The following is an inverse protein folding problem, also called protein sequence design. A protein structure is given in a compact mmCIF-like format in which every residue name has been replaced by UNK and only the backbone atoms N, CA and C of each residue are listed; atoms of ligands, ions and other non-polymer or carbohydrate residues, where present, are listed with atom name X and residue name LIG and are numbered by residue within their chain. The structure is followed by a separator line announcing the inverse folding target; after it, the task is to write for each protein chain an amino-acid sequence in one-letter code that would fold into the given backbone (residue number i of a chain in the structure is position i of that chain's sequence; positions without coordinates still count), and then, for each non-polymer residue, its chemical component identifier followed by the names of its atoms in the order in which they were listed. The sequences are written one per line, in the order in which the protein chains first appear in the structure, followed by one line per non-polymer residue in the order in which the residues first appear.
data_IF_736928542235
#
_entry.id   IF_736928542235
#
_cell.length_a   1.000
_cell.length_b   1.000
_cell.length_c   1.000
_cell.angle_alpha   90.00
_cell.angle_beta   90.00
_cell.angle_gamma   90.00
#
_symmetry.space_group_name_H-M   'P 1'
#
loop_
_entity.id
_entity.type
_entity.pdbx_description
1 polymer ?
#
# COMPACT_ATOMS: atom_id res chain seq x y z
N UNK A 1 -0.82 -19.86 -4.64
CA UNK A 1 0.40 -20.19 -4.22
C UNK A 1 1.01 -19.00 -3.31
N UNK A 2 2.13 -19.29 -1.81
CA UNK A 2 2.22 -18.39 -0.92
C UNK A 2 3.58 -18.17 -1.20
N UNK A 3 4.22 -16.86 -0.26
CA UNK A 3 5.27 -17.17 -0.11
C UNK A 3 5.07 -16.22 1.71
N UNK A 4 6.01 -17.26 2.16
CA UNK A 4 6.02 -17.27 3.82
C UNK A 4 7.14 -16.51 4.32
N UNK A 5 7.08 -15.66 5.15
CA UNK A 5 7.14 -15.22 6.28
C UNK A 5 8.14 -15.74 6.81
N UNK A 6 9.81 -15.67 6.52
CA UNK A 6 10.66 -15.91 7.65
C UNK A 6 10.92 -15.46 8.57
N UNK A 7 11.82 -16.28 9.95
CA UNK A 7 11.85 -15.45 11.14
C UNK A 7 12.69 -14.40 11.15
N UNK A 8 13.67 -14.24 10.38
CA UNK A 8 14.74 -13.51 10.52
C UNK A 8 14.00 -12.31 9.39
N UNK A 9 13.71 -12.08 8.53
CA UNK A 9 12.40 -11.46 7.64
C UNK A 9 11.40 -10.57 8.41
N UNK A 10 10.99 -10.89 9.52
CA UNK A 10 9.92 -10.69 10.20
C UNK A 10 10.52 -9.53 11.88
N UNK A 11 11.79 -9.66 11.82
CA UNK A 11 12.49 -8.86 12.49
C UNK A 11 13.31 -7.39 11.42
N UNK A 12 13.22 -7.81 10.55
CA UNK A 12 13.88 -6.91 8.74
C UNK A 12 12.50 -5.50 8.81
N UNK A 13 11.38 -6.75 8.82
CA UNK A 13 10.16 -6.05 8.17
C UNK A 13 9.43 -4.91 9.59
N UNK A 14 10.45 -4.94 10.96
CA UNK A 14 10.07 -4.19 11.71
C UNK A 14 10.63 -2.32 11.41
N UNK A 15 11.72 -2.63 11.22
CA UNK A 15 12.53 -0.90 10.35
C UNK A 15 11.83 -1.19 9.64
N UNK A 16 11.18 0.54 9.54
CA UNK A 16 9.93 1.25 7.84
C UNK A 16 11.16 0.84 6.82
N UNK A 17 10.34 1.04 6.19
CA UNK A 17 10.99 0.95 4.30
C UNK A 17 11.25 1.77 3.73
N UNK A 18 11.07 3.25 4.74
CA UNK A 18 10.97 4.16 4.38
C UNK A 18 10.79 5.27 5.65
N UNK A 19 10.75 6.73 5.14
CA UNK A 19 10.56 7.45 6.08
C UNK A 19 9.46 7.53 6.85
N UNK A 20 9.62 7.34 8.19
CA UNK A 20 8.35 8.07 9.13
C UNK A 20 7.79 9.04 9.66
N UNK A 21 6.58 9.53 9.06
CA UNK A 21 5.79 10.67 9.40
C UNK A 21 4.66 10.54 10.46
N UNK A 22 4.32 11.63 11.46
CA UNK A 22 3.26 11.44 12.13
C UNK A 22 1.73 11.70 11.68
N UNK A 23 1.66 12.43 10.60
CA UNK A 23 0.35 12.21 9.32
C UNK A 23 0.77 12.18 8.11
N UNK A 24 -0.55 11.31 7.66
CA UNK A 24 -0.78 10.88 6.07
C UNK A 24 -0.17 12.65 5.11
N UNK A 25 -0.62 14.00 5.53
CA UNK A 25 -0.59 14.38 4.66
C UNK A 25 1.13 15.14 4.79
N UNK A 26 1.61 15.13 5.74
CA UNK A 26 3.34 15.36 5.57
C UNK A 26 3.83 14.43 4.60
N UNK A 27 3.40 12.63 5.15
CA UNK A 27 3.87 11.62 4.58
C UNK A 27 3.84 11.62 2.59
N UNK A 28 3.13 12.25 2.41
CA UNK A 28 2.72 12.29 0.98
C UNK A 28 3.46 13.55 -0.18
N UNK A 29 3.55 15.17 1.01
CA UNK A 29 4.25 15.93 0.34
C UNK A 29 5.26 15.67 0.36
N UNK A 30 6.45 14.89 1.56
CA UNK A 30 7.69 14.80 1.75
C UNK A 30 8.10 13.57 0.28
N UNK A 31 6.83 12.29 0.48
CA UNK A 31 7.51 11.34 -0.22
C UNK A 31 7.48 11.64 -1.95
N UNK A 32 6.14 12.35 -2.16
CA UNK A 32 6.83 13.41 -3.67
C UNK A 32 7.78 14.02 -4.23
N UNK A 33 8.08 15.03 -2.51
CA UNK A 33 9.22 16.05 -3.15
C UNK A 33 11.05 15.47 -3.80
N UNK A 34 11.24 14.14 -3.07
CA UNK A 34 12.06 13.62 -3.02
C UNK A 34 12.63 12.86 -4.70
N UNK A 35 11.71 12.77 -5.82
CA UNK A 35 11.87 12.85 -6.82
C UNK A 35 11.71 14.12 -7.58
N UNK A 36 11.99 15.35 -6.86
CA UNK A 36 11.45 16.51 -8.05
C UNK A 36 12.77 17.03 -9.38
N UNK A 37 12.40 16.03 -10.53
CA UNK A 37 12.46 16.40 -11.76
C UNK A 37 11.48 16.21 -12.36
N UNK A 38 10.40 16.35 -12.49
CA UNK A 38 8.97 17.38 -13.68
C UNK A 38 8.14 17.79 -13.12
N UNK A 39 7.83 18.72 -13.31
CA UNK A 39 6.59 19.54 -12.96
C UNK A 39 5.57 18.69 -13.81
N UNK A 40 3.75 18.45 -13.40
CA UNK A 40 2.73 19.11 -13.77
C UNK A 40 2.09 19.93 -12.38
N UNK A 41 2.31 20.93 -12.34
CA UNK A 41 1.46 22.29 -11.72
C UNK A 41 0.10 21.81 -12.35
N UNK A 42 -0.70 21.20 -11.53
CA UNK A 42 -2.31 21.56 -12.26
C UNK A 42 -2.49 22.21 -10.74
N UNK A 43 -4.31 22.90 -11.25
CA UNK A 43 -4.12 23.30 -9.45
C UNK A 43 -4.95 22.25 -9.12
N UNK A 44 -5.60 22.34 -8.15
CA UNK A 44 -7.02 22.88 -7.68
C UNK A 44 -7.75 22.74 -6.04
N UNK A 45 -7.91 24.20 -6.56
CA UNK A 45 -8.80 24.71 -5.18
C UNK A 45 -10.17 24.08 -5.45
N UNK A 46 -10.27 23.21 -4.53
CA UNK A 46 -12.05 22.84 -3.93
C UNK A 46 -12.81 21.70 -4.81
N UNK A 47 -12.60 20.41 -4.06
CA UNK A 47 -13.08 19.11 -3.76
C UNK A 47 -12.05 17.88 -4.34
N UNK A 48 -11.88 17.25 -2.98
CA UNK A 48 -11.45 15.83 -3.32
C UNK A 48 -10.19 15.34 -4.41
N UNK A 49 -9.10 16.05 -4.62
CA UNK A 49 -8.38 15.48 -6.25
C UNK A 49 -7.53 14.20 -5.84
N UNK A 50 -7.45 13.33 -6.65
CA UNK A 50 -6.72 12.23 -7.11
C UNK A 50 -5.08 12.35 -7.02
N UNK A 51 -4.58 11.77 -6.08
CA UNK A 51 -3.59 11.74 -5.53
C UNK A 51 -2.24 10.41 -6.14
N UNK A 52 -1.35 10.61 -6.66
CA UNK A 52 -0.36 9.49 -6.61
C UNK A 52 0.14 8.65 -6.08
N UNK A 53 -0.78 8.07 -5.12
CA UNK A 53 -0.33 7.45 -3.63
C UNK A 53 -1.41 6.03 -3.74
N UNK A 54 -0.57 5.02 -3.53
CA UNK A 54 -1.16 3.83 -3.01
C UNK A 54 -1.30 3.66 -1.55
N UNK A 55 -2.38 3.22 -0.72
CA UNK A 55 -2.11 3.15 1.04
C UNK A 55 -2.22 1.65 1.18
N UNK A 56 -1.78 1.20 2.00
CA UNK A 56 -2.08 0.25 2.74
C UNK A 56 -2.19 0.13 4.11
N UNK A 57 -3.19 -0.28 4.41
CA UNK A 57 -3.91 -0.32 6.27
C UNK A 57 -5.22 0.67 5.93
N UNK A 58 -5.87 -0.21 6.98
CA UNK A 58 -7.27 1.13 6.85
C UNK A 58 -7.30 2.32 7.44
N UNK A 59 -6.36 2.68 8.48
CA UNK A 59 -6.46 3.68 8.76
C UNK A 59 -5.69 4.63 8.24
N UNK A 60 -4.61 4.37 7.32
CA UNK A 60 -3.91 5.13 6.77
C UNK A 60 -4.60 5.60 5.26
N UNK A 61 -5.58 4.74 4.71
CA UNK A 61 -6.33 4.35 3.97
C UNK A 61 -7.87 5.78 4.15
N UNK A 62 -8.06 5.86 5.60
CA UNK A 62 -9.29 6.47 6.04
C UNK A 62 -8.60 7.69 6.00
N UNK A 63 -7.71 7.84 6.81
CA UNK A 63 -7.06 9.29 6.92
C UNK A 63 -6.91 10.13 6.02
N UNK A 64 -6.21 9.32 4.80
CA UNK A 64 -6.31 9.73 3.15
C UNK A 64 -7.77 10.44 3.23
N UNK A 65 -8.39 9.92 2.69
CA UNK A 65 -10.08 10.33 2.55
C UNK A 65 -10.59 11.11 3.50
N UNK A 66 -10.05 10.78 4.70
CA UNK A 66 -10.35 12.22 5.61
C UNK A 66 -10.23 13.91 5.28
N UNK A 67 -8.79 13.45 4.58
CA UNK A 67 -7.93 14.84 4.03
C UNK A 67 -8.35 15.09 2.87
N UNK A 68 -9.35 14.67 2.47
CA UNK A 68 -9.87 14.59 1.22
C UNK A 68 -8.83 14.16 -0.34
N UNK A 69 -8.33 13.24 -0.31
CA UNK A 69 -7.38 12.27 -0.84
C UNK A 69 -7.86 11.17 -0.83
N UNK A 70 -7.90 10.90 -2.44
CA UNK A 70 -8.53 9.86 -3.13
C UNK A 70 -7.10 9.29 -3.46
N UNK A 71 -6.85 8.51 -2.91
CA UNK A 71 -5.70 7.24 -3.63
C UNK A 71 -5.96 6.37 -4.54
N UNK A 72 -4.72 6.31 -5.27
CA UNK A 72 -5.22 5.27 -6.74
C UNK A 72 -5.80 3.76 -6.17
N UNK A 73 -4.86 3.70 -5.31
CA UNK A 73 -5.35 2.41 -4.46
C UNK A 73 -5.32 1.85 -2.89
N UNK A 74 -6.52 1.59 -2.09
CA UNK A 74 -6.52 1.32 -1.15
C UNK A 74 -6.47 0.24 -1.08
N UNK A 75 -5.45 -0.58 -0.15
CA UNK A 75 -5.26 -2.04 0.42
C UNK A 75 -5.76 -2.01 1.76
N UNK A 76 -6.83 -2.69 2.76
CA UNK A 76 -7.51 -2.45 3.45
C UNK A 76 -7.73 -4.23 4.14
N UNK A 77 -7.93 -4.70 5.00
CA UNK A 77 -8.19 -6.07 5.62
C UNK A 77 -9.57 -5.90 6.45
N UNK A 78 -9.82 -4.40 7.03
CA UNK A 78 -11.49 -4.60 7.53
C UNK A 78 -10.84 -4.85 8.95
N UNK A 79 -9.76 -5.00 9.45
CA UNK A 79 -9.25 -5.30 11.20
C UNK A 79 -8.50 -4.13 10.90
N UNK A 80 -8.61 -3.82 12.65
CA UNK A 80 -7.31 -2.84 12.93
C UNK A 80 -6.38 -4.15 14.38
N UNK A 81 -5.56 -4.23 14.42
CA UNK A 81 -4.82 -4.89 16.05
C UNK A 81 -5.78 -5.65 16.09
N UNK A 82 -6.89 -7.04 15.43
CA UNK A 82 -7.45 -8.02 15.84
C UNK A 82 -8.59 -7.62 16.37
N UNK A 83 -9.27 -5.99 15.87
CA UNK A 83 -10.72 -5.84 16.66
C UNK A 83 -10.96 -5.03 15.16
N UNK A 84 -12.23 -5.53 15.15
CA UNK A 84 -13.25 -4.76 13.62
C UNK A 84 -12.92 -2.92 13.99
N UNK A 85 -12.27 -2.50 12.43
CA UNK A 85 -11.96 -1.04 12.62
C UNK A 85 -13.36 -0.33 13.16
N UNK A 86 -12.62 0.88 14.00
CA UNK A 86 -13.94 1.74 14.44
C UNK A 86 -14.82 1.94 13.27
N UNK A 87 -16.19 1.80 13.69
CA UNK A 87 -17.10 2.52 12.53
C UNK A 87 -17.02 3.62 11.78
N UNK A 88 -16.45 4.92 12.69
CA UNK A 88 -16.27 5.95 11.11
C UNK A 88 -15.04 5.79 10.06
N UNK A 89 -14.26 4.68 10.38
CA UNK A 89 -13.22 4.46 9.59
C UNK A 89 -13.87 3.55 8.56
N UNK A 90 -14.76 2.44 8.79
CA UNK A 90 -15.57 1.35 8.06
C UNK A 90 -16.70 1.98 7.40
N UNK A 91 -17.34 3.60 7.75
CA UNK A 91 -18.52 4.03 6.87
C UNK A 91 -17.18 5.06 6.24
N UNK A 92 -16.04 5.49 6.24
CA UNK A 92 -15.66 6.23 5.29
C UNK A 92 -14.73 5.28 4.09
N UNK A 93 -14.53 4.24 4.42
CA UNK A 93 -14.01 2.82 3.14
C UNK A 93 -15.24 3.26 2.30
N UNK A 94 -16.24 2.28 3.12
CA UNK A 94 -17.32 1.70 2.19
C UNK A 94 -17.93 2.94 1.64
N UNK A 95 -18.06 4.46 1.91
CA UNK A 95 -18.98 6.17 1.73
C UNK A 95 -17.32 5.83 0.27
N UNK A 96 -16.46 5.89 0.29
CA UNK A 96 -15.29 6.52 -0.81
C UNK A 96 -15.67 6.09 -2.01
N UNK A 97 -15.33 7.63 -2.94
CA UNK A 97 -15.33 7.14 -4.47
C UNK A 97 -14.47 6.19 -5.02
N UNK A 98 -14.19 4.83 -4.77
CA UNK A 98 -13.37 4.05 -5.19
C UNK A 98 -14.51 3.77 -6.54
N UNK A 99 -13.98 3.35 -7.21
CA UNK A 99 -14.45 3.18 -8.62
C UNK A 99 -14.83 1.02 -8.92
N UNK A 100 -13.40 0.57 -8.32
CA UNK A 100 -13.38 -1.03 -8.26
C UNK A 100 -13.06 -1.45 -6.84
N UNK A 101 -13.99 -2.51 -6.76
CA UNK A 101 -13.45 -3.46 -5.39
C UNK A 101 -12.85 -4.46 -5.96
N UNK A 102 -12.08 -5.56 -5.10
CA UNK A 102 -11.27 -6.21 -5.49
C UNK A 102 -11.18 -7.23 -4.30
N UNK A 103 -11.55 -8.17 -4.24
CA UNK A 103 -10.88 -9.35 -2.74
C UNK A 103 -9.89 -9.94 -3.49
N UNK A 104 -9.42 -10.34 -2.10
CA UNK A 104 -8.00 -10.83 -1.82
C UNK A 104 -8.04 -12.09 -0.93
N UNK A 105 -7.33 -13.50 -0.80
CA UNK A 105 -7.36 -13.97 0.61
C UNK A 105 -6.01 -13.53 0.62
N UNK A 106 -5.21 -13.47 2.02
CA UNK A 106 -3.87 -13.32 2.28
C UNK A 106 -3.82 -13.87 3.80
N UNK A 107 -3.28 -14.68 4.34
CA UNK A 107 -2.85 -15.58 5.54
C UNK A 107 -1.84 -14.57 5.98
N UNK A 108 -2.02 -15.28 7.24
CA UNK A 108 -1.26 -14.33 8.39
C UNK A 108 0.30 -14.45 7.71
N UNK A 109 1.30 -13.53 7.72
CA UNK A 109 2.76 -13.93 7.54
C UNK A 109 2.87 -14.06 6.24
N UNK A 110 2.13 -14.17 5.48
CA UNK A 110 2.19 -14.51 3.92
C UNK A 110 2.00 -13.68 3.02
N UNK A 111 2.08 -13.94 1.84
CA UNK A 111 1.80 -13.41 0.76
C UNK A 111 1.63 -14.28 -0.41
N UNK A 112 0.43 -13.91 -0.74
CA UNK A 112 -0.54 -14.90 -1.63
C UNK A 112 -0.31 -14.15 -3.43
N UNK A 113 -0.17 -15.25 -4.12
CA UNK A 113 -0.50 -14.94 -5.74
C UNK A 113 -1.61 -14.11 -5.93
N UNK A 114 -2.52 -14.34 -5.02
CA UNK A 114 -4.37 -13.79 -5.71
C UNK A 114 -3.73 -12.82 -5.11
N UNK A 115 -3.24 -11.96 -3.69
CA UNK A 115 -2.91 -10.44 -3.28
C UNK A 115 -2.02 -10.02 -4.22
N UNK A 116 -1.09 -10.20 -4.97
CA UNK A 116 -0.38 -10.17 -5.82
C UNK A 116 -0.79 -9.68 -6.99
N UNK A 117 -1.73 -10.40 -7.71
CA UNK A 117 -2.85 -9.73 -9.05
C UNK A 117 -3.52 -8.67 -8.53
N UNK A 118 -4.49 -9.10 -7.73
CA UNK A 118 -5.56 -7.71 -7.14
C UNK A 118 -4.56 -6.43 -6.65
N UNK A 119 -2.94 -6.59 -6.30
CA UNK A 119 -2.67 -4.93 -6.42
C UNK A 119 -2.35 -4.85 -7.60
N UNK A 120 -1.90 -5.69 -8.43
CA UNK A 120 -1.38 -5.19 -9.64
C UNK A 120 -2.79 -4.77 -10.70
N UNK A 121 -3.79 -5.44 -10.43
CA UNK A 121 -4.60 -5.06 -11.45
C UNK A 121 -5.41 -3.39 -10.20
N UNK A 122 -4.86 -3.20 -9.29
CA UNK A 122 -5.65 -2.23 -8.51
C UNK A 122 -4.69 -1.01 -8.87
N UNK A 123 -3.52 -1.02 -8.64
CA UNK A 123 -2.56 0.44 -8.88
C UNK A 123 -2.53 0.71 -10.93
N UNK A 124 -3.23 0.14 -11.62
CA UNK A 124 -3.80 0.86 -13.20
C UNK A 124 -4.30 1.88 -12.69
N UNK A 125 -4.95 2.61 -13.48
CA UNK A 125 -5.89 3.95 -13.78
C UNK A 125 -6.97 4.25 -13.23
N UNK A 126 -7.89 3.39 -12.61
CA UNK A 126 -8.95 3.16 -12.15
C UNK A 126 -8.95 3.05 -10.43
N UNK A 127 -8.99 4.14 -9.75
CA UNK A 127 -9.67 3.71 -8.06
C UNK A 127 -10.25 2.69 -7.92
N UNK A 128 -9.05 1.74 -7.05
CA UNK A 128 -9.68 0.59 -6.42
C UNK A 128 -9.11 0.57 -5.16
N UNK A 129 -10.12 -0.06 -4.42
CA UNK A 129 -10.17 -0.71 -3.06
C UNK A 129 -9.85 -2.27 -3.29
N UNK A 130 -8.73 -2.89 -2.43
CA UNK A 130 -8.57 -4.37 -2.42
C UNK A 130 -9.18 -4.87 -1.20
N UNK A 131 -9.95 -5.59 -0.65
CA UNK A 131 -10.45 -5.38 0.20
C UNK A 131 -9.55 -6.88 0.78
N UNK A 132 -9.28 -7.60 1.67
CA UNK A 132 -8.36 -8.57 2.22
C UNK A 132 -8.94 -9.32 3.38
N UNK A 133 -9.36 -10.72 2.76
CA UNK A 133 -9.77 -11.51 4.07
C UNK A 133 -8.35 -12.14 4.27
N UNK A 134 -7.71 -11.66 5.42
CA UNK A 134 -6.49 -12.24 6.17
C UNK A 134 -5.94 -11.14 6.74
N UNK A 135 -4.43 -10.93 6.57
CA UNK A 135 -3.78 -9.84 6.48
C UNK A 135 -3.28 -9.01 5.72
N UNK A 136 -3.44 -7.91 5.74
CA UNK A 136 -2.43 -6.84 4.53
C UNK A 136 -1.19 -6.33 5.05
N UNK A 137 -0.56 -6.38 6.15
CA UNK A 137 0.41 -5.99 6.74
C UNK A 137 1.65 -5.39 5.50
N UNK A 138 1.67 -7.18 4.69
CA UNK A 138 2.54 -7.34 3.95
C UNK A 138 2.52 -6.62 2.43
N UNK A 139 1.34 -6.53 2.30
CA UNK A 139 0.94 -5.65 1.01
C UNK A 139 1.87 -4.53 0.63
N UNK A 140 2.56 -3.69 1.25
CA UNK A 140 3.54 -2.85 0.58
C UNK A 140 4.90 -3.00 -0.24
N UNK A 141 4.44 -5.04 -0.32
CA UNK A 141 6.02 -5.42 -0.45
C UNK A 141 5.25 -5.26 -2.53
N UNK A 142 4.15 -6.10 -2.51
CA UNK A 142 3.61 -5.68 -3.48
C UNK A 142 3.28 -4.74 -4.43
N UNK A 143 2.89 -3.84 -3.49
CA UNK A 143 2.53 -2.32 -3.87
C UNK A 143 3.61 -1.76 -4.26
N UNK A 144 4.95 -1.81 -3.50
CA UNK A 144 6.09 -0.76 -4.41
C UNK A 144 5.96 -1.74 -5.61
N UNK A 145 6.39 -2.41 -5.96
CA UNK A 145 6.64 -3.28 -7.28
C UNK A 145 5.65 -3.42 -8.31
N UNK A 146 4.84 -2.83 -7.75
CA UNK A 146 3.38 -2.72 -8.52
C UNK A 146 3.12 -1.33 -9.23
N UNK A 147 3.58 -0.48 -8.31
CA UNK A 147 3.59 1.19 -8.27
C UNK A 147 4.06 1.25 -9.45
N UNK A 148 3.24 2.53 -10.71
CA UNK A 148 3.69 3.13 -11.88
C UNK A 148 5.10 3.86 -10.89
N UNK A 149 5.92 4.45 -11.45
CA UNK A 149 6.97 5.62 -11.19
C UNK A 149 6.40 6.61 -10.94
N UNK A 150 6.95 6.91 -9.55
CA UNK A 150 6.79 8.04 -8.77
C UNK A 150 5.68 8.33 -8.17
N UNK A 151 5.04 7.31 -8.25
CA UNK A 151 4.13 6.76 -6.87
C UNK A 151 4.25 6.51 -5.76
N UNK A 152 3.52 7.25 -4.82
CA UNK A 152 4.25 6.40 -3.53
C UNK A 152 3.45 5.91 -2.50
N UNK A 153 3.61 4.40 -2.33
CA UNK A 153 3.08 3.47 -1.12
C UNK A 153 3.53 4.29 0.34
N UNK A 154 1.94 4.31 0.45
CA UNK A 154 1.99 4.74 2.20
C UNK A 154 1.27 3.54 3.20
N UNK A 155 1.62 3.51 4.38
CA UNK A 155 1.58 2.38 5.13
C UNK A 155 1.37 2.46 6.29
N UNK A 156 0.80 1.75 7.64
CA UNK A 156 0.82 1.88 8.80
C UNK A 156 2.21 1.62 9.24
N UNK A 157 3.20 1.90 10.11
CA UNK A 157 4.11 1.58 11.47
C UNK A 157 3.81 1.28 12.87
N UNK A 158 2.74 -0.01 12.96
CA UNK A 158 2.80 -0.32 14.67
C UNK A 158 3.78 0.73 15.66
N UNK A 159 2.87 1.97 16.33
CA UNK A 159 3.88 2.63 17.52
C UNK A 159 4.74 3.30 16.84
N UNK A 160 4.44 3.97 15.64
CA UNK A 160 5.62 4.60 15.06
C UNK A 160 5.58 5.82 14.04
N UNK A 161 3.67 5.77 13.56
CA UNK A 161 3.10 6.61 12.50
C UNK A 161 2.88 5.83 10.70
N UNK A 162 3.30 6.87 9.95
CA UNK A 162 3.08 6.34 8.67
C UNK A 162 4.32 6.50 8.53
N UNK A 163 4.09 5.52 7.05
CA UNK A 163 5.86 5.18 6.30
C UNK A 163 5.20 5.44 5.25
N UNK A 164 6.29 6.40 4.43
CA UNK A 164 6.12 6.49 2.94
C UNK A 164 6.71 6.05 1.98
N UNK A 165 6.80 5.31 1.00
CA UNK A 165 8.26 4.68 -0.11
C UNK A 165 7.94 5.21 -1.46
N UNK A 166 8.70 5.89 -1.81
CA UNK A 166 8.28 6.04 -3.17
C UNK A 166 8.48 4.82 -4.45
N UNK A 167 7.72 4.73 -4.87
CA UNK A 167 8.42 3.71 -6.37
C UNK A 167 9.53 3.94 -7.00
N UNK A 168 10.62 4.13 -6.55
CA UNK A 168 11.47 3.91 -7.41
C UNK A 168 12.56 2.49 -7.89
N UNK A 169 13.49 2.34 -8.68
CA UNK A 169 14.41 1.77 -8.33
C UNK A 169 15.05 0.81 -7.40
N UNK A 170 15.90 1.72 -6.45
CA UNK A 170 16.41 1.36 -5.12
C UNK A 170 15.22 0.95 -3.96
N UNK A 171 13.81 1.41 -3.92
CA UNK A 171 12.64 0.89 -3.29
C UNK A 171 12.21 -0.74 -4.18
N UNK A 172 12.55 -0.67 -5.28
CA UNK A 172 11.72 -1.95 -5.91
C UNK A 172 13.15 -3.16 -5.71
N UNK A 173 14.26 -2.72 -6.09
CA UNK A 173 15.20 -3.72 -5.75
C UNK A 173 15.45 -3.83 -4.16
N UNK A 174 15.10 -3.40 -2.98
CA UNK A 174 15.04 -3.60 -1.94
C UNK A 174 13.94 -4.50 -1.85
N UNK A 175 12.82 -4.71 -1.98
CA UNK A 175 11.49 -5.04 -1.97
C UNK A 175 12.02 -6.65 -2.50
N UNK A 176 12.80 -6.60 -3.47
CA UNK A 176 13.07 -7.93 -4.50
C UNK A 176 14.11 -8.41 -3.95
N UNK A 177 14.84 -7.78 -3.14
CA UNK A 177 15.68 -8.69 -2.01
C UNK A 177 15.06 -9.04 -0.85
N UNK A 178 14.29 -8.63 -0.18
CA UNK A 178 13.48 -9.19 0.71
C UNK A 178 12.50 -10.30 0.65
N UNK A 179 11.81 -10.19 -0.54
CA UNK A 179 11.08 -11.22 -1.37
C UNK A 179 11.54 -12.91 -1.51
N UNK A 180 12.92 -12.35 -1.78
CA UNK A 180 13.99 -13.54 -2.08
C UNK A 180 14.53 -14.33 -0.99
N UNK A 181 14.15 -13.74 0.53
CA UNK A 181 14.78 -13.97 1.99
C UNK A 181 13.47 -14.72 2.11
N UNK A 182 12.24 -14.68 1.88
CA UNK A 182 10.99 -15.66 1.91
C UNK A 182 11.02 -17.19 1.19
N UNK A 183 10.02 -17.64 2.02
CA UNK A 183 10.17 -19.13 2.34
C UNK A 183 9.00 -19.43 1.02
N UNK A 184 9.30 -20.07 -0.04
CA UNK A 184 8.62 -20.31 -1.64
C UNK A 184 9.03 -20.12 -3.00
N UNK A 185 8.28 -20.01 -3.74
CA UNK A 185 8.57 -19.62 -5.01
C UNK A 185 8.10 -18.41 -5.61
N UNK A 186 9.44 -17.36 -5.32
CA UNK A 186 9.25 -16.06 -5.42
C UNK A 186 9.31 -15.71 -6.91
N UNK A 187 9.99 -16.32 -7.96
CA UNK A 187 9.20 -16.56 -9.40
C UNK A 187 7.95 -16.08 -9.78
N UNK A 188 7.42 -16.87 -9.28
CA UNK A 188 5.70 -17.01 -9.43
C UNK A 188 4.88 -16.15 -8.76
N UNK A 189 5.40 -15.61 -7.85
CA UNK A 189 4.82 -14.60 -6.83
C UNK A 189 5.10 -13.05 -7.71
N UNK A 190 6.28 -12.98 -8.40
CA UNK A 190 6.74 -11.84 -9.44
C UNK A 190 5.88 -11.63 -10.88
N UNK A 191 5.52 -13.30 -11.33
CA UNK A 191 4.84 -13.33 -12.55
C UNK A 191 3.52 -12.31 -12.16
N UNK A 192 2.85 -13.00 -11.28
CA UNK A 192 1.55 -12.72 -10.59
C UNK A 192 1.61 -11.13 -10.57
N UNK A 193 2.21 -10.62 -10.43
CA UNK A 193 2.54 -8.84 -10.55
C UNK A 193 2.75 -8.38 -11.05
N UNK A 194 2.94 -9.00 -12.54
CA UNK A 194 3.02 -8.71 -13.90
C UNK A 194 2.32 -8.69 -14.96
N UNK A 195 0.88 -9.83 -14.51
CA UNK A 195 -0.21 -9.60 -15.35
C UNK A 195 -0.90 -8.42 -15.41
#
# INVERSE_FOLDING_TARGET
MVLELSADLRETLKQPLGPVFTDVTTAIQQGTDTTATSRSSGPESGSGGRVNVIAVGDVVTSDLLAAGRLPRAGIVDGRTERSAVPEPVAERLASADFERERLAENPSGALTTGLAAAVAEAVDKTPTLVSVDGEEDLAALPAVLAAPPDTTVVYGQPGDGVVAVTADAAASDRVRAMLAEMDGDTEAFLAALST
#
